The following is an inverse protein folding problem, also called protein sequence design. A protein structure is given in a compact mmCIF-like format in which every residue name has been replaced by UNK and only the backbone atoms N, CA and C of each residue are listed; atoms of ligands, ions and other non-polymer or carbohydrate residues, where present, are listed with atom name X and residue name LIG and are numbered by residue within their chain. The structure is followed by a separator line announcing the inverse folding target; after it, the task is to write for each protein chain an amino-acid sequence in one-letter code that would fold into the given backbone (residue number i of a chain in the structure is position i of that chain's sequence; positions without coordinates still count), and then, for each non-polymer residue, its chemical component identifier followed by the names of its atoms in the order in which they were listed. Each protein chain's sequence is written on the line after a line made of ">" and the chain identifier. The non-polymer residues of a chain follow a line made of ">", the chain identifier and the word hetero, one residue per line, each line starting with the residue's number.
data_IF_001284635026
#
_entry.id   IF_001284635026
#
_cell.length_a   1.000
_cell.length_b   1.000
_cell.length_c   1.000
_cell.angle_alpha   90.00
_cell.angle_beta   90.00
_cell.angle_gamma   90.00
#
_symmetry.space_group_name_H-M   'P 1'
#
loop_
_entity.id
_entity.type
_entity.pdbx_description
1 polymer ?
#
# COMPACT_ATOMS: atom_id res chain seq x y z
N UNK A 1 -12.13 9.07 5.70
CA UNK A 1 -11.44 7.87 5.75
C UNK A 1 -10.69 7.68 7.01
N UNK A 2 -9.63 8.69 7.20
CA UNK A 2 -8.56 8.97 7.82
C UNK A 2 -8.85 8.85 9.43
N UNK A 3 -10.66 9.83 9.94
CA UNK A 3 -10.97 9.83 10.84
C UNK A 3 -11.87 7.95 11.42
N UNK A 4 -12.23 7.39 10.17
CA UNK A 4 -12.37 6.48 10.46
C UNK A 4 -11.55 5.09 10.57
N UNK A 5 -10.10 5.49 9.92
CA UNK A 5 -9.06 4.45 10.45
C UNK A 5 -8.27 4.74 11.58
N UNK A 6 -8.42 6.04 12.62
CA UNK A 6 -8.25 6.29 13.77
C UNK A 6 -9.12 5.58 14.75
N UNK A 7 -10.09 5.55 13.93
CA UNK A 7 -11.10 5.08 15.25
C UNK A 7 -11.69 3.75 15.45
N UNK A 8 -10.85 2.98 14.78
CA UNK A 8 -10.33 1.48 14.53
C UNK A 8 -9.93 1.11 16.07
N UNK A 9 -8.62 1.99 16.46
CA UNK A 9 -8.38 2.18 17.79
C UNK A 9 -6.89 0.99 17.84
N UNK A 10 -6.52 0.49 16.20
CA UNK A 10 -5.52 -0.61 15.98
C UNK A 10 -4.52 -0.07 16.20
N UNK A 11 -4.38 1.33 15.76
CA UNK A 11 -2.95 1.60 16.30
C UNK A 11 -3.27 3.21 16.50
N UNK A 12 -1.87 3.81 17.52
CA UNK A 12 -1.92 5.40 17.60
C UNK A 12 -3.15 6.40 16.85
N UNK A 13 -3.11 7.34 17.36
CA UNK A 13 -4.51 8.27 16.68
C UNK A 13 -2.85 8.91 15.64
N UNK A 14 -3.09 8.98 13.93
CA UNK A 14 -2.13 9.88 13.60
C UNK A 14 -2.88 10.92 12.55
N UNK A 15 -2.26 11.72 12.71
CA UNK A 15 -3.10 13.42 12.52
C UNK A 15 -3.87 13.52 10.23
N UNK A 16 -5.19 13.29 10.74
CA UNK A 16 -5.74 12.99 9.54
C UNK A 16 -5.78 14.27 8.40
N UNK A 17 -5.38 15.33 9.01
CA UNK A 17 -5.07 16.66 7.55
C UNK A 17 -4.18 15.69 6.99
N UNK A 18 -5.01 16.15 5.23
CA UNK A 18 -4.47 16.66 4.04
C UNK A 18 -3.61 16.96 3.49
N UNK A 19 -1.98 16.93 3.05
CA UNK A 19 -0.77 17.34 2.85
C UNK A 19 -0.59 17.63 1.27
N UNK A 20 -0.04 18.96 1.13
CA UNK A 20 1.11 18.35 -0.27
C UNK A 20 1.46 17.44 -0.51
N UNK A 21 1.41 16.84 -2.23
CA UNK A 21 1.85 15.68 -2.86
C UNK A 21 2.99 16.16 -3.29
N UNK A 22 4.02 16.35 -2.22
CA UNK A 22 5.36 17.09 -3.09
C UNK A 22 4.93 18.52 -3.75
N UNK A 23 5.79 18.04 -5.21
CA UNK A 23 5.39 19.95 -5.36
C UNK A 23 4.04 19.46 -6.56
N UNK A 24 3.59 18.47 -6.04
CA UNK A 24 2.37 18.63 -7.14
C UNK A 24 1.16 19.19 -6.46
N UNK A 25 0.03 19.62 -7.88
CA UNK A 25 -0.98 21.07 -7.43
C UNK A 25 -1.98 19.92 -6.69
N UNK A 26 -1.66 18.92 -5.52
CA UNK A 26 -2.83 17.62 -5.18
C UNK A 26 -2.48 17.66 -3.79
N UNK A 27 -3.44 17.43 -3.16
CA UNK A 27 -3.55 17.09 -1.41
C UNK A 27 -3.72 16.19 -0.73
N UNK A 28 -2.98 15.18 -0.93
CA UNK A 28 -2.94 13.78 0.06
C UNK A 28 -3.27 13.43 1.31
N UNK A 29 -3.63 12.39 1.59
CA UNK A 29 -3.42 11.44 2.83
C UNK A 29 -2.18 11.34 3.69
N UNK A 30 -1.19 11.07 2.77
CA UNK A 30 -0.05 10.22 3.00
C UNK A 30 -0.01 9.28 3.75
N UNK A 31 -0.97 8.23 3.49
CA UNK A 31 -1.66 7.09 4.16
C UNK A 31 -0.80 6.22 4.32
N UNK A 32 0.86 6.40 3.58
CA UNK A 32 1.91 5.16 4.13
C UNK A 32 1.62 5.58 5.96
N UNK A 33 1.71 6.69 6.12
CA UNK A 33 1.74 6.80 7.46
C UNK A 33 0.66 6.22 8.17
N UNK A 34 -0.26 6.02 8.12
CA UNK A 34 -1.52 4.99 8.75
C UNK A 34 -0.92 3.70 8.54
N UNK A 35 -0.71 3.25 7.46
CA UNK A 35 -0.01 1.82 7.24
C UNK A 35 1.49 1.28 7.79
N UNK A 36 2.13 2.56 7.95
CA UNK A 36 3.54 1.94 8.97
C UNK A 36 3.06 2.40 10.72
N UNK A 37 2.10 3.23 10.99
CA UNK A 37 1.79 2.88 12.29
C UNK A 37 0.89 1.86 13.00
N UNK A 38 0.15 1.26 11.91
CA UNK A 38 -0.34 0.39 11.55
C UNK A 38 0.17 -1.27 11.88
N UNK A 39 1.21 -1.00 10.92
CA UNK A 39 2.48 -2.06 10.52
C UNK A 39 3.35 -2.25 12.09
N UNK A 40 3.55 -1.02 13.05
CA UNK A 40 3.97 -1.11 13.79
C UNK A 40 3.61 -1.71 15.18
N UNK A 41 2.53 -2.06 14.66
CA UNK A 41 1.29 -2.57 15.94
C UNK A 41 1.31 -4.64 15.85
N UNK A 42 2.54 -4.86 14.79
CA UNK A 42 2.12 -6.10 14.81
C UNK A 42 3.36 -6.89 15.85
N UNK A 43 2.91 -7.89 16.71
CA UNK A 43 3.66 -7.99 18.09
C UNK A 43 4.19 -9.60 17.65
N UNK A 44 3.75 -10.42 16.21
CA UNK A 44 4.27 -11.64 16.40
C UNK A 44 5.15 -11.49 15.53
N UNK A 45 6.63 -12.28 16.47
CA UNK A 45 8.02 -11.91 16.04
C UNK A 45 8.37 -12.38 14.57
N UNK A 46 7.83 -13.48 14.37
CA UNK A 46 7.89 -14.06 12.76
C UNK A 46 7.21 -12.88 11.49
N UNK A 47 6.28 -12.31 12.26
CA UNK A 47 5.56 -11.98 11.27
C UNK A 47 6.50 -10.14 11.13
N UNK A 48 6.87 -9.67 12.30
CA UNK A 48 7.48 -8.14 12.65
C UNK A 48 8.28 -7.88 12.09
N UNK A 49 9.25 -8.87 11.42
CA UNK A 49 10.50 -9.08 10.78
C UNK A 49 10.39 -9.41 9.07
N UNK A 50 9.03 -9.79 8.53
CA UNK A 50 9.14 -9.73 7.19
C UNK A 50 9.15 -8.29 6.46
N UNK A 51 9.18 -7.71 5.46
CA UNK A 51 9.18 -6.84 4.93
C UNK A 51 7.52 -6.73 4.01
N UNK A 52 7.33 -5.44 4.13
CA UNK A 52 6.54 -4.82 3.73
C UNK A 52 6.37 -5.41 2.27
N UNK A 53 6.64 -6.59 1.32
CA UNK A 53 7.10 -6.62 -0.07
C UNK A 53 6.42 -8.74 -0.11
N UNK A 54 5.46 -8.30 -1.19
CA UNK A 54 5.09 -9.20 -1.20
C UNK A 54 3.82 -9.41 -1.93
N UNK A 55 2.84 -8.75 -1.61
CA UNK A 55 1.13 -8.68 -2.20
C UNK A 55 1.25 -8.40 -3.57
N UNK A 56 0.30 -9.50 -4.71
CA UNK A 56 0.14 -9.47 -5.46
C UNK A 56 -0.23 -8.16 -6.82
N UNK A 57 -0.23 -7.07 -5.46
CA UNK A 57 -0.97 -6.02 -6.03
C UNK A 57 0.53 -5.02 -6.77
N UNK A 58 1.52 -5.10 -5.68
CA UNK A 58 2.86 -4.74 -5.84
C UNK A 58 3.40 -4.61 -7.45
N UNK A 59 3.09 -6.55 -8.02
CA UNK A 59 3.52 -6.73 -9.38
C UNK A 59 2.24 -6.44 -10.54
N UNK A 60 1.31 -6.31 -10.07
CA UNK A 60 -0.01 -6.78 -10.77
C UNK A 60 0.34 -4.36 -11.05
N UNK A 61 0.25 -3.58 -10.16
CA UNK A 61 0.29 -2.21 -10.43
C UNK A 61 1.43 -1.89 -10.94
N UNK A 62 2.67 -2.51 -11.05
CA UNK A 62 3.41 -2.19 -11.37
C UNK A 62 3.68 -1.81 -13.04
N UNK A 63 3.73 -0.10 -13.43
CA UNK A 63 3.50 0.26 -14.40
C UNK A 63 4.99 -0.35 -16.02
N UNK A 64 5.83 -0.59 -15.18
CA UNK A 64 6.79 -1.45 -16.35
C UNK A 64 6.27 -2.50 -16.65
N UNK A 65 5.86 -3.50 -15.67
CA UNK A 65 5.30 -4.91 -16.11
C UNK A 65 4.25 -4.58 -16.63
N UNK A 66 3.34 -3.84 -16.26
CA UNK A 66 2.06 -3.29 -17.11
C UNK A 66 2.45 -3.17 -18.46
N UNK A 67 3.14 -2.14 -19.04
CA UNK A 67 3.76 -2.09 -19.86
C UNK A 67 4.10 -3.09 -20.87
N UNK A 68 4.86 -4.19 -20.25
CA UNK A 68 5.40 -5.11 -20.87
C UNK A 68 4.12 -6.44 -21.29
N UNK A 69 3.33 -6.00 -22.02
CA UNK A 69 1.92 -6.71 -23.06
C UNK A 69 2.21 -8.11 -23.32
N UNK A 70 3.60 -8.84 -23.47
CA UNK A 70 3.89 -10.23 -24.48
C UNK A 70 3.85 -11.60 -23.09
N UNK A 71 4.44 -11.39 -21.87
CA UNK A 71 3.88 -11.84 -20.63
C UNK A 71 2.79 -12.12 -20.47
N UNK A 72 1.96 -10.88 -19.90
CA UNK A 72 0.42 -10.76 -20.10
C UNK A 72 -0.34 -11.49 -20.92
N UNK A 73 -0.22 -11.34 -22.03
CA UNK A 73 -0.95 -12.38 -22.89
C UNK A 73 -0.44 -14.14 -23.14
N UNK A 74 0.58 -14.14 -23.14
CA UNK A 74 1.29 -15.76 -22.92
C UNK A 74 0.34 -15.98 -21.69
N UNK A 75 0.31 -15.39 -20.32
CA UNK A 75 -0.55 -15.72 -19.64
C UNK A 75 -1.81 -16.36 -19.48
N UNK A 76 -2.42 -15.22 -20.00
CA UNK A 76 -4.12 -15.51 -20.39
C UNK A 76 -4.34 -16.65 -21.58
N UNK A 77 -2.98 -16.74 -22.87
CA UNK A 77 -3.17 -18.04 -23.70
C UNK A 77 -3.23 -19.02 -22.90
N UNK A 78 -2.47 -19.52 -22.14
CA UNK A 78 -2.10 -20.24 -21.05
C UNK A 78 -3.62 -21.11 -20.37
N UNK A 79 -4.06 -20.19 -19.80
CA UNK A 79 -5.38 -20.26 -19.42
C UNK A 79 -6.64 -20.71 -20.38
N UNK A 80 -6.59 -20.82 -21.67
CA UNK A 80 -6.94 -21.12 -22.56
C UNK A 80 -7.11 -22.21 -23.07
#
# INVERSE_FOLDING_TARGET
>A
MANLQNDTGLAQPVDPTRRSYHDRPFHVLHAERFAQALARTITHPELSVLPLSGCVDQWADNTDFLGRQQPVRAAISALL
#
